data_IF_770392374350
#
_entry.id   IF_770392374350
#
_cell.length_a   1.000
_cell.length_b   1.000
_cell.length_c   1.000
_cell.angle_alpha   90.00
_cell.angle_beta   90.00
_cell.angle_gamma   90.00
#
_symmetry.space_group_name_H-M   'P 1'
#
loop_
_entity.id
_entity.type
_entity.pdbx_description
1 polymer ?
#
# COMPACT_ATOMS: atom_id res chain seq x y z
N UNK A 1 15.80 6.53 -33.22
CA UNK A 1 14.29 6.78 -32.01
C UNK A 1 15.21 6.08 -30.75
N UNK A 2 15.15 6.98 -30.02
CA UNK A 2 15.92 6.46 -28.99
C UNK A 2 15.02 6.23 -27.42
N UNK A 3 15.46 4.67 -26.90
CA UNK A 3 14.35 4.70 -25.84
C UNK A 3 14.41 5.08 -24.55
N UNK A 4 13.32 5.58 -24.14
CA UNK A 4 13.40 6.68 -22.85
C UNK A 4 12.62 6.08 -21.83
N UNK A 5 12.69 5.94 -20.40
CA UNK A 5 11.99 5.54 -19.48
C UNK A 5 11.34 6.84 -18.74
N UNK A 6 9.82 6.48 -19.31
CA UNK A 6 8.79 6.91 -18.50
C UNK A 6 8.36 7.11 -17.76
N UNK A 7 7.18 7.77 -17.13
CA UNK A 7 6.71 7.80 -15.79
C UNK A 7 5.89 6.45 -15.43
N UNK A 8 6.58 6.05 -14.58
CA UNK A 8 6.67 4.26 -13.69
C UNK A 8 6.39 4.58 -12.57
N UNK A 9 5.48 3.57 -12.19
CA UNK A 9 4.87 3.15 -10.50
C UNK A 9 4.76 1.59 -10.39
N UNK A 10 5.07 1.22 -9.06
CA UNK A 10 4.67 -0.31 -8.79
C UNK A 10 4.05 -0.16 -7.74
N UNK A 11 3.46 -1.74 -7.14
CA UNK A 11 2.90 -2.02 -6.49
C UNK A 11 2.32 -3.03 -6.32
N UNK A 12 1.67 -2.87 -4.55
CA UNK A 12 0.57 -4.89 -4.60
C UNK A 12 -0.85 -3.42 -4.50
N UNK A 13 -1.63 -4.32 -5.64
CA UNK A 13 -2.71 -4.14 -5.86
C UNK A 13 -3.83 -5.53 -4.87
N UNK A 14 -5.32 -4.64 -4.63
CA UNK A 14 -6.33 -5.75 -4.18
C UNK A 14 -6.26 -6.51 -2.63
N UNK A 15 -5.10 -5.49 -2.08
CA UNK A 15 -5.17 -6.16 -0.87
C UNK A 15 -6.61 -6.12 0.44
N UNK A 16 -6.96 -7.08 0.12
CA UNK A 16 -8.49 -7.39 0.65
C UNK A 16 -8.01 -7.74 2.50
N UNK A 17 -9.19 -6.44 3.12
CA UNK A 17 -8.88 -6.19 4.10
C UNK A 17 -10.29 -6.15 5.60
N UNK A 18 -9.83 -6.94 6.28
CA UNK A 18 -11.64 -6.96 7.05
C UNK A 18 -10.69 -6.29 8.36
N UNK A 19 -11.19 -5.07 8.98
CA UNK A 19 -10.75 -4.99 10.30
C UNK A 19 -12.25 -4.77 11.13
N UNK A 20 -12.19 -5.59 11.93
CA UNK A 20 -13.35 -5.79 13.05
C UNK A 20 -12.97 -5.37 14.66
N UNK A 21 -13.50 -3.70 14.81
CA UNK A 21 -13.01 -3.12 16.10
C UNK A 21 -14.27 -3.33 16.78
N UNK A 22 -14.26 -4.09 18.21
CA UNK A 22 -15.10 -4.40 19.42
C UNK A 22 -15.57 -3.57 20.36
N UNK A 23 -16.28 -2.62 20.12
CA UNK A 23 -16.71 -1.50 21.39
C UNK A 23 -17.47 -2.43 22.46
N UNK A 24 -17.50 -2.43 23.71
CA UNK A 24 -18.94 -3.38 24.81
C UNK A 24 -19.54 -3.16 23.91
N UNK A 25 -20.48 -4.09 23.53
CA UNK A 25 -21.40 -4.71 23.09
C UNK A 25 -22.20 -3.93 21.60
N UNK A 26 -21.25 -3.97 20.79
CA UNK A 26 -21.38 -3.48 19.62
C UNK A 26 -19.81 -3.57 18.55
N UNK A 27 -20.40 -4.22 17.67
CA UNK A 27 -19.00 -4.27 16.57
C UNK A 27 -19.14 -3.23 15.21
N UNK A 28 -18.38 -3.10 14.82
CA UNK A 28 -17.92 -2.35 13.78
C UNK A 28 -16.90 -3.23 12.64
N UNK A 29 -17.42 -3.12 11.52
CA UNK A 29 -16.51 -3.95 10.51
C UNK A 29 -16.36 -2.79 9.40
N UNK A 30 -15.31 -2.70 9.13
CA UNK A 30 -14.73 -2.31 7.88
C UNK A 30 -14.20 -3.18 6.48
N UNK A 31 -14.57 -3.50 5.49
CA UNK A 31 -14.33 -4.00 4.58
C UNK A 31 -13.70 -3.70 3.28
N UNK A 32 -12.37 -3.64 3.03
CA UNK A 32 -11.76 -2.50 1.76
C UNK A 32 -10.89 -3.77 0.95
N UNK A 33 -10.82 -3.03 -0.41
CA UNK A 33 -9.90 -3.59 -1.19
C UNK A 33 -9.03 -2.43 -1.33
N UNK A 34 -7.74 -2.50 -1.15
CA UNK A 34 -6.83 -1.44 -0.92
C UNK A 34 -5.52 -1.90 -2.02
N UNK A 35 -5.52 -1.19 -2.99
CA UNK A 35 -4.35 -0.98 -3.86
C UNK A 35 -3.33 0.26 -3.26
N UNK A 36 -1.87 -0.19 -3.69
CA UNK A 36 -0.99 0.82 -3.08
C UNK A 36 0.02 0.68 -4.16
N UNK A 37 0.80 1.94 -4.71
CA UNK A 37 1.46 2.51 -6.07
C UNK A 37 2.46 3.28 -5.31
N UNK A 38 3.63 3.07 -5.42
CA UNK A 38 4.91 3.97 -5.36
C UNK A 38 5.53 4.52 -6.42
N UNK A 39 5.93 5.52 -6.57
CA UNK A 39 7.15 6.57 -7.71
C UNK A 39 8.22 6.90 -6.94
N UNK A 40 8.76 6.79 -7.80
CA UNK A 40 10.15 7.72 -7.01
C UNK A 40 11.42 7.23 -8.14
N UNK A 41 12.43 7.41 -7.70
CA UNK A 41 13.92 7.03 -8.83
C UNK A 41 14.43 5.45 -8.40
N UNK A 42 12.87 5.22 -9.88
CA UNK A 42 13.64 3.35 -10.32
C UNK A 42 14.75 3.42 -11.19
N UNK A 43 15.29 4.30 -11.91
CA UNK A 43 15.63 3.93 -13.27
C UNK A 43 16.82 3.38 -12.97
N UNK A 44 17.80 2.67 -11.80
CA UNK A 44 18.50 1.35 -12.08
C UNK A 44 17.61 0.26 -12.03
N UNK A 45 16.76 0.13 -11.49
CA UNK A 45 15.59 -0.89 -11.51
C UNK A 45 15.36 -1.51 -12.78
N UNK A 46 14.60 -0.39 -13.67
CA UNK A 46 14.58 -0.53 -14.95
C UNK A 46 15.83 -0.65 -16.18
N UNK A 47 16.70 0.00 -15.95
CA UNK A 47 17.59 0.11 -16.40
C UNK A 47 18.73 -1.30 -16.33
N UNK A 48 19.22 -1.28 -15.01
CA UNK A 48 20.21 -2.40 -14.94
C UNK A 48 19.63 -3.73 -13.80
N UNK A 49 18.31 -3.45 -13.55
CA UNK A 49 18.03 -4.95 -12.51
C UNK A 49 18.35 -4.38 -11.09
N UNK A 50 18.65 -3.44 -10.88
CA UNK A 50 19.09 -2.94 -9.27
C UNK A 50 17.88 -2.69 -8.38
N UNK A 51 17.99 -3.58 -7.25
CA UNK A 51 16.37 -3.30 -6.34
C UNK A 51 17.00 -3.03 -5.24
N UNK A 52 18.24 -2.25 -5.07
CA UNK A 52 18.18 -1.75 -3.85
C UNK A 52 17.57 -0.61 -3.56
N UNK A 53 16.92 0.16 -4.28
CA UNK A 53 15.71 0.68 -3.51
C UNK A 53 14.43 0.51 -3.79
N UNK A 54 14.19 -0.56 -4.59
CA UNK A 54 12.35 -1.12 -4.60
C UNK A 54 12.69 -2.07 -2.83
N UNK A 55 11.18 -0.86 -2.56
CA UNK A 55 10.59 -1.36 -1.54
C UNK A 55 9.65 -2.94 -1.92
N UNK A 56 9.54 -3.89 -1.49
CA UNK A 56 8.86 -5.38 -1.62
C UNK A 56 7.29 -4.89 -1.77
N UNK A 57 6.86 -5.35 -2.89
CA UNK A 57 5.41 -5.45 -2.58
C UNK A 57 4.61 -6.07 -1.71
N UNK A 58 5.43 -7.27 -1.48
CA UNK A 58 4.45 -7.78 -0.20
C UNK A 58 5.20 -7.54 1.37
N UNK A 59 6.09 -6.45 1.06
CA UNK A 59 6.57 -5.64 2.24
C UNK A 59 5.38 -4.13 2.28
N UNK A 60 5.27 -3.74 1.70
CA UNK A 60 3.82 -2.77 1.12
C UNK A 60 2.38 -3.59 1.32
N UNK A 61 1.97 -4.79 0.86
CA UNK A 61 0.68 -5.84 1.48
C UNK A 61 0.87 -5.52 3.31
N UNK A 62 1.80 -6.22 3.85
CA UNK A 62 2.71 -6.38 5.05
C UNK A 62 1.81 -4.53 5.88
N UNK A 63 2.48 -3.84 5.54
CA UNK A 63 2.52 -2.48 5.79
C UNK A 63 0.94 -1.82 5.93
N UNK A 64 -0.05 -2.38 4.75
CA UNK A 64 -1.72 -2.20 4.61
C UNK A 64 -2.03 -3.27 5.69
N UNK A 65 -1.71 -4.52 6.17
CA UNK A 65 -2.29 -5.53 7.03
C UNK A 65 -2.17 -4.64 8.85
N UNK A 66 -0.59 -4.47 9.07
CA UNK A 66 0.03 -3.42 10.20
C UNK A 66 -0.71 -2.37 10.47
N UNK A 67 -0.52 -1.40 9.62
CA UNK A 67 -1.89 0.16 9.43
C UNK A 67 -3.25 -0.39 10.35
N UNK A 68 -4.15 -1.33 9.20
CA UNK A 68 -5.01 -1.19 9.88
C UNK A 68 -5.69 -2.18 11.08
N UNK A 69 -4.41 -3.03 11.37
CA UNK A 69 -4.60 -3.09 13.10
C UNK A 69 -4.36 -2.23 14.17
N UNK A 70 -3.08 -1.51 13.32
CA UNK A 70 -2.54 -0.42 14.65
C UNK A 70 -3.60 0.69 14.55
N UNK A 71 -4.25 1.23 13.50
CA UNK A 71 -5.17 2.31 13.70
C UNK A 71 -6.67 1.83 12.88
N UNK A 72 -7.85 1.29 14.08
CA UNK A 72 -8.96 1.10 14.07
C UNK A 72 -10.11 2.38 13.85
N UNK A 73 -10.83 1.52 13.32
CA UNK A 73 -12.25 2.33 13.14
C UNK A 73 -11.65 3.82 12.12
N UNK A 74 -10.95 3.32 11.59
CA UNK A 74 -10.87 4.77 10.32
C UNK A 74 -12.07 5.17 9.03
N UNK A 75 -12.36 5.71 8.84
CA UNK A 75 -12.70 5.84 7.20
C UNK A 75 -11.60 5.32 6.46
N UNK A 76 -12.00 4.87 5.33
CA UNK A 76 -11.94 4.49 3.77
C UNK A 76 -10.57 5.67 3.28
N UNK A 77 -10.85 7.08 3.47
CA UNK A 77 -9.59 7.99 3.32
C UNK A 77 -8.67 8.58 4.39
N UNK A 78 -9.21 8.06 5.71
CA UNK A 78 -8.02 8.98 6.80
C UNK A 78 -7.23 7.49 6.56
N UNK A 79 -7.67 5.99 6.40
CA UNK A 79 -6.90 5.21 6.12
C UNK A 79 -5.76 5.64 4.81
N UNK A 80 -6.20 5.33 3.91
CA UNK A 80 -5.44 5.88 2.66
C UNK A 80 -4.53 7.15 2.38
N UNK A 81 -5.00 7.84 3.40
CA UNK A 81 -3.84 9.13 3.85
C UNK A 81 -2.68 8.78 4.71
N UNK A 82 -2.93 7.67 5.96
CA UNK A 82 -2.10 7.20 6.53
C UNK A 82 -1.40 6.18 5.99
N UNK A 83 -1.72 5.34 4.71
CA UNK A 83 -0.46 5.31 4.16
C UNK A 83 0.30 5.61 3.58
N UNK A 84 -0.43 7.03 3.06
CA UNK A 84 0.96 7.70 2.27
C UNK A 84 1.62 8.64 3.18
N UNK A 85 1.26 8.61 4.02
CA UNK A 85 2.10 9.38 5.35
C UNK A 85 3.62 9.05 5.35
#
# INVERSE_FOLDING_TARGET
MKIELGENRYGKAENRVVRITREQGRHHILDLNVSVQLSGDFAETHLTGSNTKVLPTDTQKNTVFAFAQKYPAMEPEAFGLKLCE
#
